data_IF_664283230936
#
_entry.id   IF_664283230936
#
_cell.length_a   1.000
_cell.length_b   1.000
_cell.length_c   1.000
_cell.angle_alpha   90.00
_cell.angle_beta   90.00
_cell.angle_gamma   90.00
#
_symmetry.space_group_name_H-M   'P 1'
#
loop_
_entity.id
_entity.type
_entity.pdbx_description
1 polymer ?
#
# COMPACT_ATOMS: atom_id res chain seq x y z
N UNK A 1 11.98 34.44 12.64
CA UNK A 1 12.28 33.02 11.73
C UNK A 1 13.07 32.07 12.72
N UNK A 2 13.95 32.28 13.26
CA UNK A 2 14.50 31.24 13.88
C UNK A 2 13.66 30.28 15.10
N UNK A 3 12.51 31.24 15.75
CA UNK A 3 11.81 30.34 16.82
C UNK A 3 10.95 29.06 15.74
N UNK A 4 10.22 29.53 14.79
CA UNK A 4 9.55 28.64 14.04
C UNK A 4 10.07 27.63 13.00
N UNK A 5 11.39 27.88 12.70
CA UNK A 5 12.52 27.13 12.20
C UNK A 5 12.76 25.86 13.45
N UNK A 6 12.82 26.32 14.56
CA UNK A 6 13.17 24.95 15.47
C UNK A 6 11.90 24.23 15.77
N UNK A 7 10.61 24.88 16.06
CA UNK A 7 9.71 24.01 16.55
C UNK A 7 9.32 23.42 15.32
N UNK A 8 9.16 23.64 14.25
CA UNK A 8 9.23 23.22 13.00
C UNK A 8 10.30 21.75 12.76
N UNK A 9 11.42 21.91 13.09
CA UNK A 9 12.49 20.93 13.13
C UNK A 9 12.06 20.28 14.47
N UNK A 10 11.78 20.73 15.16
CA UNK A 10 11.32 19.48 16.77
C UNK A 10 9.74 18.84 16.46
N UNK A 11 8.86 19.20 15.41
CA UNK A 11 7.53 18.85 14.81
C UNK A 11 7.82 17.85 14.28
N UNK A 12 8.69 17.83 13.43
CA UNK A 12 9.36 17.10 12.25
C UNK A 12 9.93 16.14 12.38
N UNK A 13 11.13 16.24 13.37
CA UNK A 13 11.72 14.71 14.54
C UNK A 13 10.91 14.25 14.84
N UNK A 14 9.40 14.44 15.26
CA UNK A 14 8.60 13.49 15.90
C UNK A 14 8.78 12.07 14.64
N UNK A 15 9.31 10.89 15.42
CA UNK A 15 9.69 9.81 14.74
C UNK A 15 8.19 9.30 13.78
N UNK A 16 7.27 8.94 14.83
CA UNK A 16 6.04 8.99 13.88
C UNK A 16 5.49 9.62 12.79
N UNK A 17 6.03 10.76 12.65
CA UNK A 17 5.47 11.96 11.84
C UNK A 17 6.31 11.41 10.19
N UNK A 18 7.85 11.09 10.23
CA UNK A 18 8.72 11.07 9.45
C UNK A 18 8.40 9.34 8.73
N UNK A 19 7.99 8.56 9.91
CA UNK A 19 8.26 7.08 9.07
C UNK A 19 6.45 6.53 8.32
N UNK A 20 5.78 8.21 8.58
CA UNK A 20 4.82 8.36 8.53
C UNK A 20 4.67 8.57 6.52
N UNK A 21 5.16 9.95 6.65
CA UNK A 21 5.30 10.44 5.12
C UNK A 21 6.72 9.90 4.28
N UNK A 22 7.28 9.09 4.87
CA UNK A 22 8.16 8.33 4.12
C UNK A 22 7.29 7.26 3.96
N UNK A 23 5.96 6.36 4.15
CA UNK A 23 5.30 5.54 3.60
C UNK A 23 4.36 6.16 3.15
N UNK A 24 4.37 7.28 2.96
CA UNK A 24 2.94 8.14 2.17
C UNK A 24 3.77 8.34 0.63
N UNK A 25 4.72 8.55 0.72
CA UNK A 25 5.75 8.85 -0.70
C UNK A 25 6.06 7.45 -1.23
N UNK A 26 6.44 6.30 -0.45
CA UNK A 26 6.59 5.12 -1.05
C UNK A 26 5.63 4.84 -1.90
N UNK A 27 4.14 4.72 -0.58
CA UNK A 27 3.15 4.37 -1.26
C UNK A 27 2.96 4.77 -3.00
N UNK A 28 2.87 6.63 -2.74
CA UNK A 28 2.88 7.09 -3.71
C UNK A 28 3.46 6.51 -5.16
N UNK A 29 4.73 6.57 -5.28
CA UNK A 29 5.67 6.43 -5.92
C UNK A 29 5.27 4.40 -6.55
N UNK A 30 5.02 3.80 -5.59
CA UNK A 30 5.02 2.69 -5.72
C UNK A 30 3.23 2.35 -6.77
N UNK A 31 2.25 2.88 -6.35
CA UNK A 31 1.08 3.30 -7.41
C UNK A 31 1.31 3.45 -8.11
N UNK A 32 2.32 4.40 -9.13
CA UNK A 32 2.32 4.73 -9.96
C UNK A 32 3.10 3.86 -10.94
N UNK A 33 3.99 3.27 -10.36
CA UNK A 33 4.77 2.19 -11.01
C UNK A 33 3.40 0.74 -11.45
N UNK A 34 2.92 0.40 -10.01
CA UNK A 34 1.74 -0.21 -10.78
C UNK A 34 0.52 -0.05 -11.49
N UNK A 35 0.45 1.56 -11.58
CA UNK A 35 -0.29 2.22 -13.04
C UNK A 35 0.30 1.94 -14.18
N UNK A 36 1.47 2.39 -14.11
CA UNK A 36 2.16 2.23 -15.45
C UNK A 36 2.25 0.72 -16.48
N UNK A 37 2.41 -0.14 -15.36
CA UNK A 37 2.40 -1.54 -15.57
C UNK A 37 1.31 -2.05 -16.14
N UNK A 38 -0.31 -1.28 -15.31
CA UNK A 38 -1.43 -1.68 -16.20
C UNK A 38 -1.68 -1.21 -17.46
N UNK A 39 -1.45 0.06 -17.04
CA UNK A 39 -1.82 0.96 -18.46
C UNK A 39 -1.40 0.87 -19.22
N UNK A 40 0.24 0.90 -19.55
CA UNK A 40 1.03 0.69 -20.73
C UNK A 40 1.42 -0.70 -20.50
N UNK A 41 1.44 -1.74 -19.96
CA UNK A 41 1.59 -3.64 -20.58
C UNK A 41 0.38 -4.38 -20.57
N UNK A 42 -0.08 -4.28 -19.50
CA UNK A 42 -1.44 -5.06 -19.31
C UNK A 42 -2.45 -4.60 -20.19
N UNK A 43 -2.77 -3.31 -20.07
CA UNK A 43 -4.12 -2.95 -21.23
C UNK A 43 -4.10 -2.91 -22.71
N UNK A 44 -2.94 -2.78 -23.14
CA UNK A 44 -2.24 -2.93 -24.38
C UNK A 44 -2.58 -4.38 -25.40
N UNK A 45 -1.86 -5.38 -24.11
CA UNK A 45 -1.96 -6.79 -24.60
C UNK A 45 -3.58 -7.13 -24.07
N UNK A 46 -4.74 -6.91 -23.39
CA UNK A 46 -5.78 -7.23 -22.80
C UNK A 46 -6.80 -6.79 -24.27
N UNK A 47 -6.34 -5.51 -24.37
CA UNK A 47 -7.14 -4.74 -25.94
C UNK A 47 -6.23 -5.41 -26.92
N UNK A 48 -5.19 -5.90 -27.34
CA UNK A 48 -5.30 -6.45 -28.55
C UNK A 48 -5.94 -8.08 -28.52
N UNK A 49 -6.54 -8.93 -27.15
CA UNK A 49 -6.95 -9.82 -27.21
C UNK A 49 -8.43 -10.02 -27.30
N UNK A 50 -9.13 -8.80 -26.21
CA UNK A 50 -10.24 -8.20 -26.68
C UNK A 50 -10.60 -7.76 -28.32
N UNK A 51 -9.92 -7.45 -29.16
CA UNK A 51 -9.95 -7.16 -30.33
C UNK A 51 -9.65 -5.52 -30.62
N UNK A 52 -9.58 -4.60 -29.24
CA UNK A 52 -9.70 -3.25 -29.58
C UNK A 52 -10.95 -2.70 -29.17
N UNK A 53 -11.25 -3.54 -27.97
CA UNK A 53 -12.94 -2.58 -27.31
C UNK A 53 -12.70 -1.90 -26.63
N UNK A 54 -11.95 -0.76 -26.80
CA UNK A 54 -12.21 0.77 -26.36
C UNK A 54 -13.97 1.04 -25.33
N UNK A 55 -13.33 0.62 -24.19
CA UNK A 55 -14.57 1.38 -23.76
C UNK A 55 -14.87 2.72 -23.55
N UNK A 56 -14.15 3.70 -23.51
CA UNK A 56 -13.67 4.96 -23.38
C UNK A 56 -14.72 6.27 -24.17
N UNK A 57 -14.48 5.27 -25.63
CA UNK A 57 -15.77 5.82 -26.58
C UNK A 57 -17.07 5.71 -26.17
N UNK A 58 -17.61 4.71 -25.41
CA UNK A 58 -18.82 4.57 -24.99
C UNK A 58 -19.54 5.93 -23.96
N UNK A 59 -20.55 6.50 -24.81
CA UNK A 59 -20.88 6.97 -24.52
C UNK A 59 -22.56 7.52 -24.70
N UNK A 60 -23.07 8.32 -24.05
CA UNK A 60 -24.43 8.94 -24.67
C UNK A 60 -24.55 10.37 -24.36
N UNK A 61 -24.76 11.05 -25.22
CA UNK A 61 -25.26 12.42 -25.53
C UNK A 61 -26.28 12.82 -24.76
N UNK A 62 -26.64 13.77 -23.97
CA UNK A 62 -27.99 14.25 -23.70
C UNK A 62 -28.47 15.60 -24.51
N UNK A 63 -27.52 16.09 -25.10
CA UNK A 63 -28.10 16.88 -25.78
C UNK A 63 -28.81 16.59 -27.25
N UNK A 64 -28.72 15.27 -27.43
CA UNK A 64 -29.72 14.96 -28.99
C UNK A 64 -29.16 15.25 -29.61
N UNK A 65 -27.63 15.25 -30.09
CA UNK A 65 -26.25 14.98 -31.43
C UNK A 65 -25.57 14.00 -31.12
N UNK A 66 -25.65 13.83 -32.20
CA UNK A 66 -24.23 11.70 -31.84
C UNK A 66 -23.23 12.49 -32.42
N UNK A 67 -22.14 12.04 -31.57
CA UNK A 67 -20.70 12.33 -31.94
C UNK A 67 -20.13 11.34 -32.25
N UNK A 68 -19.05 11.45 -33.27
CA UNK A 68 -18.21 10.09 -33.61
C UNK A 68 -17.08 9.80 -31.92
N UNK A 69 -16.31 10.66 -31.37
CA UNK A 69 -15.91 10.01 -30.00
C UNK A 69 -16.24 11.41 -29.11
N UNK A 70 -16.08 10.89 -27.72
CA UNK A 70 -16.00 11.62 -26.49
C UNK A 70 -15.64 12.83 -26.24
N UNK A 71 -14.25 12.82 -26.96
CA UNK A 71 -13.63 14.13 -26.96
C UNK A 71 -13.88 15.05 -27.73
N UNK A 72 -14.83 14.88 -29.04
CA UNK A 72 -15.49 15.95 -29.69
C UNK A 72 -16.88 16.08 -29.21
N UNK A 73 -17.59 15.32 -28.68
CA UNK A 73 -18.81 15.47 -27.87
C UNK A 73 -18.31 16.89 -26.97
N UNK A 74 -17.22 16.17 -25.98
CA UNK A 74 -16.64 17.13 -24.56
C UNK A 74 -16.28 18.81 -24.93
N UNK A 75 -15.63 18.51 -26.73
CA UNK A 75 -15.43 20.11 -27.44
C UNK A 75 -16.06 20.57 -27.61
N UNK A 76 -17.24 20.06 -28.09
CA UNK A 76 -18.74 20.91 -28.26
C UNK A 76 -19.65 21.38 -27.52
N UNK A 77 -18.96 20.59 -25.88
CA UNK A 77 -19.83 21.79 -24.59
C UNK A 77 -21.09 20.72 -24.57
N UNK A 78 -20.99 19.22 -24.73
CA UNK A 78 -22.29 19.01 -24.93
C UNK A 78 -22.16 17.94 -23.48
N UNK A 79 -23.29 18.17 -22.87
CA UNK A 79 -23.69 17.36 -21.76
C UNK A 79 -23.74 15.66 -22.07
N UNK A 80 -22.65 14.90 -21.57
CA UNK A 80 -22.15 13.31 -22.20
C UNK A 80 -22.40 12.69 -20.80
N UNK A 81 -23.19 11.92 -21.03
CA UNK A 81 -22.36 10.45 -20.00
C UNK A 81 -21.77 9.53 -20.45
N UNK A 82 -20.75 9.70 -19.64
CA UNK A 82 -19.40 8.63 -20.58
C UNK A 82 -19.66 7.44 -19.40
N UNK A 83 -20.47 6.82 -19.67
CA UNK A 83 -20.53 5.26 -19.06
C UNK A 83 -19.26 4.60 -19.14
N UNK A 84 -19.06 4.07 -20.32
CA UNK A 84 -17.69 4.04 -20.84
C UNK A 84 -16.35 4.19 -20.23
N UNK A 85 -16.08 5.09 -19.79
CA UNK A 85 -14.78 5.55 -18.83
C UNK A 85 -15.30 5.49 -17.29
N UNK A 86 -16.39 5.00 -16.98
CA UNK A 86 -16.61 4.05 -15.92
C UNK A 86 -16.72 2.72 -15.62
N UNK A 87 -17.07 2.16 -16.71
CA UNK A 87 -16.49 0.83 -16.50
C UNK A 87 -15.03 0.35 -17.16
N UNK A 88 -14.13 1.25 -17.85
CA UNK A 88 -13.14 1.10 -17.84
C UNK A 88 -12.22 1.19 -16.75
N UNK A 89 -12.94 1.99 -15.66
CA UNK A 89 -12.20 2.22 -14.44
C UNK A 89 -12.30 1.49 -13.51
N UNK A 90 -13.62 0.33 -13.41
CA UNK A 90 -13.68 -0.37 -12.76
C UNK A 90 -12.90 -1.53 -13.45
N UNK A 91 -12.54 -2.01 -14.55
CA UNK A 91 -11.80 -2.97 -14.81
C UNK A 91 -10.26 -2.78 -14.47
N UNK A 92 -9.95 -1.20 -15.03
CA UNK A 92 -8.72 -1.37 -14.36
C UNK A 92 -8.66 -1.51 -12.96
N UNK A 93 -9.27 -0.95 -11.98
CA UNK A 93 -9.24 -1.14 -10.85
C UNK A 93 -9.24 -2.88 -10.06
N UNK A 94 -9.98 -3.69 -10.87
CA UNK A 94 -10.01 -5.09 -10.46
C UNK A 94 -8.67 -5.90 -10.96
N UNK A 95 -8.25 -5.27 -12.67
CA UNK A 95 -6.65 -5.60 -12.81
C UNK A 95 -5.81 -5.11 -12.03
N UNK A 96 -5.44 -4.04 -12.08
CA UNK A 96 -4.28 -3.72 -10.65
C UNK A 96 -4.85 -4.15 -9.30
N UNK A 97 -5.99 -4.72 -8.72
CA UNK A 97 -6.16 -5.14 -7.73
C UNK A 97 -5.58 -6.43 -7.73
N UNK A 98 -5.34 -7.20 -8.88
CA UNK A 98 -5.00 -9.03 -9.42
C UNK A 98 -3.45 -8.59 -9.52
N UNK A 99 -3.14 -7.61 -9.51
CA UNK A 99 -1.39 -7.15 -9.95
C UNK A 99 -1.06 -7.10 -8.80
N UNK A 100 -1.63 -6.48 -7.77
CA UNK A 100 -1.21 -6.26 -6.09
C UNK A 100 -1.28 -7.87 -6.13
N UNK A 101 -2.04 -8.35 -5.52
CA UNK A 101 -2.07 -9.74 -5.06
C UNK A 101 -1.25 -10.35 -5.61
N UNK A 102 -1.07 -10.53 -6.61
CA UNK A 102 0.11 -11.40 -7.43
C UNK A 102 1.52 -10.49 -6.91
N UNK A 103 1.72 -9.50 -6.81
CA UNK A 103 3.06 -8.77 -6.66
C UNK A 103 3.06 -9.14 -4.63
N UNK A 104 2.12 -9.27 -3.77
CA UNK A 104 2.03 -9.77 -2.49
C UNK A 104 2.26 -11.05 -2.55
N UNK A 105 1.54 -12.15 -2.89
CA UNK A 105 1.75 -13.33 -3.25
C UNK A 105 3.29 -13.46 -3.44
N UNK A 106 3.86 -12.88 -4.45
CA UNK A 106 5.26 -13.26 -4.83
C UNK A 106 6.43 -12.95 -3.85
N UNK A 107 5.82 -12.10 -3.05
CA UNK A 107 6.89 -11.04 -2.16
C UNK A 107 6.73 -12.09 -0.59
N UNK A 108 5.40 -12.78 -0.94
CA UNK A 108 5.31 -13.59 0.20
C UNK A 108 5.81 -14.97 0.25
N UNK A 109 5.95 -15.48 -0.66
CA UNK A 109 6.44 -16.83 -1.39
C UNK A 109 8.10 -16.90 -1.87
N UNK A 110 8.81 -15.52 -2.01
CA UNK A 110 9.72 -15.08 -1.93
C UNK A 110 10.22 -15.34 -0.39
N UNK A 111 9.77 -14.61 0.77
CA UNK A 111 9.85 -14.53 1.85
C UNK A 111 9.99 -15.79 2.50
N UNK A 112 8.78 -16.63 1.85
CA UNK A 112 8.74 -18.26 2.85
C UNK A 112 10.32 -19.38 1.98
N UNK A 113 10.42 -19.09 0.66
CA UNK A 113 11.65 -19.71 0.52
C UNK A 113 13.25 -19.22 0.92
N UNK A 114 13.23 -17.94 1.78
CA UNK A 114 14.67 -17.32 2.05
C UNK A 114 14.99 -17.17 3.41
N UNK A 115 13.85 -17.48 4.41
CA UNK A 115 14.24 -17.32 5.82
C UNK A 115 12.74 -17.44 6.88
N UNK A 116 13.39 -17.87 7.41
CA UNK A 116 12.49 -17.85 9.19
C UNK A 116 11.89 -16.52 9.04
N UNK A 117 10.76 -16.67 9.57
CA UNK A 117 9.84 -15.06 10.14
C UNK A 117 10.73 -14.55 11.26
N UNK A 118 11.22 -13.40 10.43
CA UNK A 118 11.77 -12.00 11.53
C UNK A 118 10.69 -11.76 11.79
N UNK A 119 9.25 -12.57 12.43
CA UNK A 119 9.06 -11.39 13.56
C UNK A 119 9.75 -10.86 13.97
N UNK A 120 9.60 -9.33 14.32
CA UNK A 120 10.19 -8.38 14.53
C UNK A 120 10.34 -8.78 16.59
N UNK A 121 11.53 -8.77 16.76
CA UNK A 121 11.84 -10.05 18.13
C UNK A 121 11.02 -9.84 19.02
N UNK A 122 10.37 -10.60 19.88
CA UNK A 122 9.42 -10.23 20.28
C UNK A 122 9.99 -9.19 21.82
N UNK A 123 9.32 -7.86 21.50
CA UNK A 123 10.46 -6.94 22.78
C UNK A 123 9.88 -7.21 24.28
N UNK A 124 9.08 -8.20 24.64
CA UNK A 124 8.19 -8.51 25.58
C UNK A 124 8.34 -9.88 25.85
N UNK A 125 8.35 -10.22 27.44
CA UNK A 125 8.03 -11.43 27.65
C UNK A 125 6.83 -11.66 28.95
N UNK A 126 6.33 -12.34 29.55
CA UNK A 126 5.35 -12.73 30.20
C UNK A 126 6.02 -13.18 31.27
N UNK A 127 5.57 -11.99 32.70
CA UNK A 127 6.45 -12.25 33.82
C UNK A 127 5.79 -13.80 34.01
N UNK A 128 6.32 -14.84 34.96
CA UNK A 128 5.94 -16.17 35.42
C UNK A 128 5.27 -16.00 36.66
N UNK A 129 5.37 -14.62 37.30
CA UNK A 129 4.28 -14.90 38.17
C UNK A 129 3.15 -13.90 38.63
N UNK A 130 3.19 -12.91 38.05
CA UNK A 130 1.70 -11.45 37.53
C UNK A 130 1.07 -12.03 35.62
N UNK A 131 1.50 -12.50 35.24
CA UNK A 131 1.38 -12.45 33.86
C UNK A 131 1.64 -11.69 32.89
N UNK A 132 1.65 -10.60 33.33
CA UNK A 132 2.19 -9.10 33.12
C UNK A 132 3.11 -9.23 31.71
N UNK A 133 2.82 -8.35 30.44
CA UNK A 133 4.06 -8.13 29.54
C UNK A 133 5.03 -7.12 30.37
N UNK A 134 6.18 -7.98 30.37
CA UNK A 134 7.60 -6.75 30.47
C UNK A 134 8.76 -7.21 29.41
N UNK A 135 9.82 -6.49 29.47
CA UNK A 135 10.70 -6.27 28.98
C UNK A 135 11.24 -7.85 28.72
N UNK A 136 12.41 -8.42 27.67
CA UNK A 136 13.02 -9.68 27.82
C UNK A 136 14.02 -9.33 28.65
N UNK A 137 14.85 -8.46 29.17
CA UNK A 137 15.86 -8.25 29.87
C UNK A 137 15.48 -7.87 31.11
N UNK A 138 13.74 -7.48 31.40
CA UNK A 138 13.64 -7.14 33.01
C UNK A 138 14.16 -8.53 33.41
N UNK A 139 14.93 -8.19 35.22
CA UNK A 139 15.47 -8.93 36.48
C UNK A 139 14.14 -8.82 37.15
N UNK A 140 13.58 -7.64 37.31
CA UNK A 140 12.88 -7.59 38.22
C UNK A 140 11.46 -6.92 37.62
N UNK A 141 10.49 -7.50 37.86
CA UNK A 141 9.12 -7.71 37.67
C UNK A 141 8.60 -6.13 37.97
N UNK A 142 7.83 -4.56 37.14
CA UNK A 142 7.42 -3.79 37.03
C UNK A 142 6.03 -3.86 38.74
N UNK A 143 5.57 -4.52 37.79
CA UNK A 143 4.18 -5.08 38.18
C UNK A 143 3.68 -5.67 39.90
N UNK A 144 4.66 -6.55 40.17
CA UNK A 144 4.73 -7.91 41.24
C UNK A 144 6.05 -7.81 42.11
N UNK A 145 6.61 -6.74 41.47
CA UNK A 145 8.35 -6.71 42.18
C UNK A 145 8.95 -8.02 42.59
N UNK A 146 8.48 -9.04 41.50
CA UNK A 146 9.43 -10.56 41.87
C UNK A 146 10.77 -10.28 40.89
N UNK A 147 11.53 -11.10 41.38
CA UNK A 147 12.91 -11.04 40.65
C UNK A 147 12.76 -12.34 39.58
N UNK A 148 13.17 -12.31 38.65
CA UNK A 148 13.16 -12.96 37.08
C UNK A 148 14.01 -13.39 36.82
N UNK A 149 14.96 -14.93 36.85
CA UNK A 149 15.82 -15.34 36.52
C UNK A 149 16.09 -15.41 35.23
N UNK A 150 17.01 -14.33 34.16
CA UNK A 150 17.08 -14.62 32.67
C UNK A 150 17.25 -15.95 32.27
N UNK A 151 16.64 -16.98 31.50
CA UNK A 151 17.05 -17.59 30.56
C UNK A 151 17.43 -17.08 29.71
N UNK A 152 19.16 -16.83 29.76
CA UNK A 152 20.13 -16.61 28.15
C UNK A 152 19.81 -17.69 27.46
N UNK A 153 18.74 -17.59 26.21
CA UNK A 153 18.24 -18.37 25.24
C UNK A 153 19.75 -18.49 23.95
N UNK A 154 20.82 -18.86 24.91
CA UNK A 154 21.68 -19.03 23.52
C UNK A 154 21.56 -19.23 22.29
N UNK A 155 21.91 -18.53 21.15
CA UNK A 155 21.31 -17.99 20.09
C UNK A 155 22.41 -19.63 19.26
N UNK A 156 21.57 -20.63 19.42
CA UNK A 156 22.86 -21.23 18.48
C UNK A 156 22.52 -21.24 16.99
N UNK A 157 23.14 -20.50 15.97
CA UNK A 157 23.55 -20.72 14.59
C UNK A 157 23.80 -21.74 14.35
N UNK A 158 22.88 -22.81 14.05
CA UNK A 158 23.08 -23.79 12.76
C UNK A 158 22.43 -23.94 11.95
#
# INVERSE_FOLDING_TARGET
MKKFTKEFKEFALKGNVIDLAVGVIIGAAFQSIVKSLVDDIIMPVISLITGGIDFSNWFISLDGSTYATLAGAKEAGASVLAYGNFISAVINFLIMALVIFIFVKLINKAKTIGKKDEKPAPTTKKCPYCLSEIPIKATKCPHCTSIIEIKEKKEDKE
#
